data_IF_729739793079
#
_entry.id   IF_729739793079
#
_cell.length_a   1.000
_cell.length_b   1.000
_cell.length_c   1.000
_cell.angle_alpha   90.00
_cell.angle_beta   90.00
_cell.angle_gamma   90.00
#
_symmetry.space_group_name_H-M   'P 1'
#
loop_
_entity.id
_entity.type
_entity.pdbx_description
1 polymer ?
#
# COMPACT_ATOMS: atom_id res chain seq x y z
N UNK A 1 11.55 -31.32 20.48
CA UNK A 1 10.51 -31.30 21.30
C UNK A 1 10.91 -32.56 22.37
N UNK A 2 10.22 -32.54 23.48
CA UNK A 2 10.89 -33.15 24.63
C UNK A 2 10.15 -34.64 24.86
N UNK A 3 8.89 -34.47 23.76
CA UNK A 3 8.02 -35.85 24.31
C UNK A 3 6.86 -35.29 24.95
N UNK A 4 5.91 -36.36 25.42
CA UNK A 4 4.97 -36.15 26.23
C UNK A 4 5.06 -36.96 27.07
N UNK A 5 4.86 -36.62 28.69
CA UNK A 5 4.72 -37.48 30.00
C UNK A 5 3.20 -37.44 30.21
N UNK A 6 2.54 -39.00 30.45
CA UNK A 6 1.53 -39.19 31.07
C UNK A 6 1.49 -39.77 32.45
N UNK A 7 1.05 -38.75 33.19
CA UNK A 7 0.64 -39.14 34.55
C UNK A 7 -0.23 -38.47 35.43
N UNK A 8 -1.07 -39.48 36.26
CA UNK A 8 -1.89 -39.41 36.71
C UNK A 8 -3.12 -38.74 35.95
N UNK A 9 -3.51 -39.55 34.70
CA UNK A 9 -4.25 -39.61 33.98
C UNK A 9 -4.24 -38.82 33.08
N UNK A 10 -3.25 -37.31 33.11
CA UNK A 10 -3.09 -36.23 32.42
C UNK A 10 -1.64 -36.32 31.40
N UNK A 11 -1.97 -36.13 30.45
CA UNK A 11 -0.59 -35.69 29.43
C UNK A 11 0.16 -34.26 29.57
N UNK A 12 1.13 -34.50 29.68
CA UNK A 12 2.03 -33.40 30.05
C UNK A 12 3.02 -32.87 28.82
N UNK A 13 2.87 -31.80 27.83
CA UNK A 13 4.15 -31.66 27.27
C UNK A 13 5.23 -31.30 27.63
N UNK A 14 6.65 -32.23 27.53
CA UNK A 14 7.79 -31.64 27.99
C UNK A 14 8.50 -30.48 26.44
N UNK A 15 8.40 -29.05 27.09
CA UNK A 15 9.32 -28.70 25.94
C UNK A 15 10.59 -27.67 26.79
N UNK A 16 11.40 -28.00 26.04
CA UNK A 16 12.51 -27.32 26.31
C UNK A 16 12.73 -26.23 26.08
N UNK A 17 13.53 -25.24 26.53
CA UNK A 17 13.61 -23.43 25.63
C UNK A 17 14.82 -23.65 25.52
N UNK A 18 15.48 -23.83 23.96
CA UNK A 18 16.75 -24.03 23.55
C UNK A 18 16.90 -22.90 23.24
N UNK A 19 16.93 -21.90 23.18
CA UNK A 19 16.66 -20.13 22.51
C UNK A 19 15.97 -18.29 23.45
N UNK A 20 16.41 -18.22 23.51
CA UNK A 20 16.12 -16.81 24.08
C UNK A 20 16.58 -15.79 23.30
N UNK A 21 16.03 -14.43 23.75
CA UNK A 21 16.15 -13.14 23.14
C UNK A 21 16.71 -11.86 24.58
N UNK A 22 16.60 -12.59 25.39
CA UNK A 22 16.96 -11.84 26.32
C UNK A 22 19.08 -11.87 26.55
N UNK A 23 19.36 -10.27 26.27
CA UNK A 23 20.69 -10.24 26.62
C UNK A 23 21.70 -10.92 27.76
N UNK A 24 20.83 -10.73 29.26
CA UNK A 24 21.32 -11.19 30.54
C UNK A 24 21.36 -12.74 30.56
N UNK A 25 20.51 -13.28 29.29
CA UNK A 25 20.68 -15.01 29.28
C UNK A 25 21.83 -15.42 28.43
N UNK A 26 21.61 -14.49 27.31
CA UNK A 26 22.98 -14.79 26.13
C UNK A 26 24.25 -14.70 27.06
N UNK A 27 24.16 -13.61 27.60
CA UNK A 27 25.86 -13.31 28.23
C UNK A 27 26.24 -14.44 29.25
N UNK A 28 25.13 -15.42 29.76
CA UNK A 28 25.25 -16.57 30.79
C UNK A 28 25.68 -17.69 29.76
N UNK A 29 25.77 -17.95 28.42
CA UNK A 29 25.95 -19.12 27.69
C UNK A 29 27.51 -19.39 28.03
N UNK A 30 27.92 -20.80 27.93
CA UNK A 30 29.18 -21.13 27.85
C UNK A 30 29.96 -21.46 26.94
N UNK A 31 30.77 -20.81 26.83
CA UNK A 31 31.82 -20.51 25.45
C UNK A 31 33.15 -21.86 25.40
N UNK A 32 33.16 -22.03 27.00
CA UNK A 32 34.57 -23.41 27.21
C UNK A 32 34.54 -23.49 28.80
N UNK A 33 34.54 -24.80 28.62
CA UNK A 33 34.99 -25.33 30.32
C UNK A 33 36.41 -25.41 30.20
N UNK A 34 36.91 -24.86 31.65
CA UNK A 34 38.23 -24.99 31.69
C UNK A 34 38.72 -25.41 33.31
N UNK A 35 39.50 -26.75 33.69
CA UNK A 35 39.43 -26.77 34.62
C UNK A 35 38.32 -27.06 35.28
N UNK A 36 36.83 -27.47 34.96
CA UNK A 36 35.89 -27.11 35.58
C UNK A 36 35.20 -26.10 36.16
N UNK A 37 35.88 -24.81 35.74
CA UNK A 37 35.05 -23.77 35.74
C UNK A 37 34.39 -23.34 34.25
N UNK A 38 33.45 -23.12 34.32
CA UNK A 38 32.72 -22.88 33.03
C UNK A 38 33.10 -21.49 32.63
N UNK A 39 33.86 -20.78 31.64
CA UNK A 39 33.96 -19.56 30.76
C UNK A 39 32.21 -19.34 30.16
N UNK A 40 32.55 -18.10 30.98
CA UNK A 40 31.12 -17.88 30.05
C UNK A 40 31.12 -16.38 29.03
N UNK A 41 29.82 -16.31 27.67
CA UNK A 41 30.12 -15.21 27.15
C UNK A 41 30.51 -14.22 27.57
N UNK A 42 29.93 -13.23 28.56
CA UNK A 42 30.31 -12.04 29.15
C UNK A 42 31.98 -12.04 29.97
N UNK A 43 32.34 -13.32 30.13
CA UNK A 43 33.89 -13.41 30.10
C UNK A 43 34.58 -12.88 29.35
N UNK A 44 34.06 -13.04 27.93
CA UNK A 44 34.96 -12.71 26.94
C UNK A 44 34.33 -11.24 25.93
N UNK A 45 33.31 -11.41 26.10
CA UNK A 45 32.83 -10.22 25.23
C UNK A 45 31.42 -9.44 26.15
N UNK A 46 31.23 -8.32 25.69
CA UNK A 46 30.38 -7.48 25.80
C UNK A 46 28.88 -7.90 24.80
N UNK A 47 27.73 -8.39 25.58
CA UNK A 47 26.45 -8.68 25.22
C UNK A 47 25.63 -7.72 25.19
N UNK A 48 25.51 -6.48 24.18
CA UNK A 48 24.51 -5.57 24.79
C UNK A 48 23.46 -5.71 23.32
N UNK A 49 22.28 -4.52 23.92
CA UNK A 49 21.03 -5.06 22.10
C UNK A 49 22.00 -3.52 21.45
N UNK A 50 22.29 -3.91 20.05
CA UNK A 50 22.61 -2.72 19.40
C UNK A 50 21.41 -1.68 18.18
N UNK A 51 22.06 -1.52 17.62
CA UNK A 51 21.03 -0.63 16.55
C UNK A 51 21.72 -1.82 14.98
N UNK A 52 20.51 -2.27 13.92
CA UNK A 52 21.32 -2.82 13.10
C UNK A 52 22.31 -2.31 12.60
N UNK A 53 23.28 -2.51 12.33
CA UNK A 53 24.17 -2.36 11.13
C UNK A 53 24.22 -2.94 10.47
N UNK A 54 24.69 -2.55 8.70
CA UNK A 54 24.51 -1.23 8.30
C UNK A 54 23.12 -0.81 8.26
N UNK A 55 22.62 0.88 8.38
CA UNK A 55 21.71 1.31 8.41
C UNK A 55 21.32 0.98 6.81
N UNK A 56 20.06 0.52 6.74
CA UNK A 56 19.29 0.36 5.31
C UNK A 56 18.74 0.77 4.74
N UNK A 57 18.54 2.42 5.02
CA UNK A 57 18.47 3.77 4.61
C UNK A 57 17.95 4.51 5.49
N UNK A 58 17.33 5.60 5.26
CA UNK A 58 17.17 6.72 6.18
C UNK A 58 15.62 7.64 5.88
N UNK A 59 15.01 8.06 6.35
CA UNK A 59 13.64 8.69 5.85
C UNK A 59 13.29 9.60 6.85
N UNK A 60 12.76 10.69 6.08
CA UNK A 60 12.62 12.04 6.48
C UNK A 60 11.00 12.26 6.16
N UNK A 61 10.18 13.36 6.69
CA UNK A 61 8.76 13.49 6.70
C UNK A 61 9.08 15.21 7.24
N UNK A 62 9.12 16.30 6.25
CA UNK A 62 9.18 17.76 6.14
C UNK A 62 10.71 18.23 7.14
N UNK A 63 11.85 17.19 6.76
CA UNK A 63 12.96 17.21 7.35
C UNK A 63 13.10 16.41 8.25
N UNK A 64 11.86 16.10 9.20
CA UNK A 64 11.86 15.38 10.64
C UNK A 64 12.38 13.84 10.41
N UNK A 65 12.98 13.48 10.95
CA UNK A 65 13.51 11.94 10.90
C UNK A 65 12.18 11.20 11.10
N UNK A 66 11.76 10.28 10.01
CA UNK A 66 10.58 9.44 10.10
C UNK A 66 10.92 7.51 9.91
N UNK A 67 9.86 7.01 9.62
CA UNK A 67 9.43 5.98 9.17
C UNK A 67 9.10 5.43 8.04
N UNK A 68 9.60 5.32 7.06
CA UNK A 68 8.83 5.08 5.59
C UNK A 68 8.14 3.47 5.74
N UNK A 69 6.98 3.37 4.98
CA UNK A 69 6.49 2.41 5.06
C UNK A 69 5.83 2.13 3.58
N UNK A 70 6.21 1.53 2.61
CA UNK A 70 5.98 1.66 1.21
C UNK A 70 4.64 0.75 1.14
N UNK A 71 3.59 0.76 0.41
CA UNK A 71 2.72 0.11 0.61
C UNK A 71 2.08 -0.37 -1.51
N UNK A 72 2.85 -1.40 -1.46
CA UNK A 72 2.24 -1.81 -2.90
C UNK A 72 1.14 -2.87 -3.95
N UNK A 73 0.49 -2.14 -4.40
CA UNK A 73 -0.56 -3.00 -5.15
C UNK A 73 -0.68 -4.20 -5.97
N UNK A 74 -1.12 -4.97 -5.61
CA UNK A 74 -1.50 -6.31 -6.52
C UNK A 74 -1.56 -6.03 -8.09
N UNK A 75 -1.09 -6.67 -8.75
CA UNK A 75 -1.20 -6.77 -10.36
C UNK A 75 -2.95 -6.74 -10.40
N UNK A 76 -3.55 -6.06 -11.36
CA UNK A 76 -4.91 -5.93 -11.60
C UNK A 76 -5.83 -5.27 -10.38
N UNK A 77 -4.72 -4.75 -9.49
CA UNK A 77 -6.16 -4.10 -8.49
C UNK A 77 -6.24 -2.44 -8.59
N UNK A 78 -7.10 -2.36 -8.75
CA UNK A 78 -7.59 -0.57 -9.34
C UNK A 78 -6.75 0.55 -7.54
N UNK A 79 -6.49 1.40 -7.88
CA UNK A 79 -5.67 2.23 -7.21
C UNK A 79 -6.56 3.18 -6.26
N UNK A 80 -7.70 3.48 -6.99
CA UNK A 80 -8.46 4.86 -6.23
C UNK A 80 -9.04 3.54 -4.83
N UNK A 81 -9.58 2.10 -5.52
CA UNK A 81 -10.48 1.21 -4.27
C UNK A 81 -9.16 0.81 -3.45
N UNK A 82 -8.01 0.48 -3.63
CA UNK A 82 -7.00 0.13 -2.72
C UNK A 82 -6.71 1.49 -1.32
N UNK A 83 -6.89 2.69 -2.37
CA UNK A 83 -6.34 3.70 -1.65
C UNK A 83 -7.83 4.21 -0.27
N UNK A 84 -8.73 3.86 -0.88
CA UNK A 84 -10.20 3.93 -0.01
C UNK A 84 -10.22 2.73 0.94
N UNK A 85 -10.05 1.51 0.92
CA UNK A 85 -9.78 0.55 1.61
C UNK A 85 -8.20 0.61 3.00
N UNK A 86 -7.72 1.04 2.06
CA UNK A 86 -5.96 1.56 3.35
C UNK A 86 -6.96 2.48 4.15
N UNK A 87 -6.97 3.55 3.48
CA UNK A 87 -7.86 4.84 4.26
C UNK A 87 -8.87 4.51 5.43
N UNK A 88 -9.38 3.31 5.31
CA UNK A 88 -10.59 2.73 6.36
C UNK A 88 -9.85 1.71 7.22
N UNK A 89 -8.79 1.09 6.73
CA UNK A 89 -8.08 0.16 7.92
C UNK A 89 -6.87 1.20 8.48
N UNK A 90 -6.12 2.39 8.17
CA UNK A 90 -5.61 3.31 8.98
C UNK A 90 -6.41 3.68 10.20
N UNK A 91 -7.59 3.90 9.51
CA UNK A 91 -8.66 4.73 11.14
C UNK A 91 -8.68 3.95 11.87
N UNK A 92 -9.05 2.57 11.73
CA UNK A 92 -9.02 1.66 12.44
C UNK A 92 -7.74 1.53 13.05
N UNK A 93 -6.51 1.44 12.77
CA UNK A 93 -5.29 1.49 13.18
C UNK A 93 -5.15 2.47 14.12
N UNK A 94 -5.30 3.91 14.02
CA UNK A 94 -5.34 5.14 14.08
C UNK A 94 -5.76 4.78 16.06
N UNK A 95 -6.72 4.12 16.52
CA UNK A 95 -7.52 4.17 17.56
C UNK A 95 -6.37 3.33 18.62
N UNK A 96 -6.04 2.01 18.05
CA UNK A 96 -4.67 1.18 18.25
C UNK A 96 -2.94 1.73 18.90
N UNK A 97 -3.08 2.89 18.25
CA UNK A 97 -1.91 3.57 18.66
C UNK A 97 -1.72 4.37 19.50
N UNK A 98 -0.55 4.52 19.98
CA UNK A 98 -0.05 5.11 21.06
C UNK A 98 -0.26 6.66 20.44
N UNK A 99 -0.41 7.67 21.46
CA UNK A 99 -0.74 8.52 21.22
C UNK A 99 0.68 9.83 20.52
N UNK A 100 2.00 9.71 20.81
CA UNK A 100 3.34 9.65 20.20
C UNK A 100 3.52 8.87 18.84
N UNK A 101 2.56 8.51 18.42
CA UNK A 101 2.81 8.26 16.89
C UNK A 101 2.01 8.44 15.82
N UNK A 102 2.22 9.44 15.44
CA UNK A 102 1.74 10.49 13.77
C UNK A 102 1.82 9.55 12.53
N UNK A 103 0.76 8.92 12.09
CA UNK A 103 0.58 8.68 11.25
C UNK A 103 0.56 9.40 9.60
N UNK A 104 1.49 9.68 8.65
CA UNK A 104 1.02 10.34 7.41
C UNK A 104 1.16 9.91 6.17
N UNK A 105 -0.26 10.10 5.44
CA UNK A 105 -0.64 8.87 4.24
C UNK A 105 -0.51 9.91 2.99
N UNK A 106 -0.23 11.63 3.22
CA UNK A 106 -0.11 12.16 2.52
C UNK A 106 1.56 11.96 1.36
N UNK A 107 2.19 10.86 1.84
CA UNK A 107 2.87 10.95 0.56
C UNK A 107 3.26 9.89 -0.40
N UNK A 108 3.18 10.59 -1.33
CA UNK A 108 3.08 10.03 -2.98
C UNK A 108 1.67 9.25 -3.01
N UNK A 109 0.82 9.94 -2.99
CA UNK A 109 -0.87 9.34 -3.03
C UNK A 109 -0.74 9.54 -4.11
N UNK A 110 -0.95 8.28 -5.30
CA UNK A 110 -1.52 8.54 -6.71
C UNK A 110 -3.12 8.28 -7.05
N UNK A 111 -3.62 8.05 -5.88
CA UNK A 111 -4.83 7.98 -6.35
C UNK A 111 -5.33 9.75 -6.51
N UNK A 112 -4.92 10.90 -5.57
CA UNK A 112 -5.11 11.91 -5.95
C UNK A 112 -4.95 12.42 -7.37
N UNK A 113 -3.68 11.93 -7.77
CA UNK A 113 -3.20 12.33 -9.30
C UNK A 113 -4.45 11.71 -10.24
N UNK A 114 -4.72 10.62 -10.09
CA UNK A 114 -6.19 9.94 -11.24
C UNK A 114 -7.14 10.76 -10.64
N UNK A 115 -7.33 11.18 -9.22
CA UNK A 115 -9.16 11.93 -9.10
C UNK A 115 -8.84 13.41 -9.78
N UNK A 116 -7.97 14.12 -9.65
CA UNK A 116 -7.22 15.32 -10.21
C UNK A 116 -7.53 14.96 -11.79
N UNK A 117 -6.91 14.14 -12.32
CA UNK A 117 -7.53 13.75 -13.97
C UNK A 117 -8.35 13.65 -14.06
N UNK A 118 -8.70 13.02 -13.79
CA UNK A 118 -10.58 12.46 -14.00
C UNK A 118 -11.23 13.74 -14.03
N UNK A 119 -11.53 14.46 -12.73
CA UNK A 119 -11.99 15.94 -12.55
C UNK A 119 -11.86 17.21 -13.65
N UNK A 120 -10.46 17.05 -14.05
CA UNK A 120 -10.17 17.68 -14.96
C UNK A 120 -10.76 17.52 -16.33
N UNK A 121 -10.60 16.37 -17.17
CA UNK A 121 -11.56 15.53 -18.58
C UNK A 121 -12.27 15.84 -18.21
N UNK A 122 -13.34 15.75 -16.86
CA UNK A 122 -15.02 15.97 -16.78
C UNK A 122 -15.04 17.16 -17.46
N UNK A 123 -14.70 18.30 -16.61
CA UNK A 123 -14.76 19.82 -17.09
C UNK A 123 -14.40 19.87 -18.22
N UNK A 124 -13.02 19.79 -19.22
CA UNK A 124 -12.84 19.55 -20.31
C UNK A 124 -13.96 19.22 -21.06
N UNK A 125 -14.49 18.47 -20.86
CA UNK A 125 -15.35 17.83 -21.96
C UNK A 125 -17.06 17.94 -21.96
N UNK A 126 -16.92 19.08 -20.23
CA UNK A 126 -17.91 20.11 -20.91
C UNK A 126 -18.30 21.25 -21.02
N UNK A 127 -17.06 21.63 -20.95
CA UNK A 127 -16.74 23.27 -22.12
C UNK A 127 -16.24 22.64 -23.29
N UNK A 128 -16.08 21.72 -23.73
CA UNK A 128 -15.73 21.45 -25.15
C UNK A 128 -16.87 21.17 -25.68
N UNK A 129 -18.01 20.13 -25.06
CA UNK A 129 -19.92 19.77 -25.61
C UNK A 129 -20.45 21.52 -25.72
N UNK A 130 -20.26 21.92 -24.48
CA UNK A 130 -20.91 23.54 -25.29
C UNK A 130 -20.65 24.00 -26.56
N UNK A 131 -19.35 23.88 -26.67
CA UNK A 131 -18.56 24.79 -27.74
C UNK A 131 -19.45 24.13 -28.59
N UNK A 132 -19.25 22.68 -28.95
CA UNK A 132 -20.01 22.04 -30.19
C UNK A 132 -21.23 22.15 -30.60
N UNK A 133 -21.84 22.10 -29.08
CA UNK A 133 -23.21 22.69 -29.42
C UNK A 133 -23.31 24.05 -30.25
N UNK A 134 -22.92 25.18 -30.04
CA UNK A 134 -22.94 26.30 -29.95
C UNK A 134 -22.57 26.06 -31.74
N UNK A 135 -21.09 25.74 -32.18
CA UNK A 135 -20.80 25.75 -33.26
C UNK A 135 -21.58 24.80 -34.24
N UNK A 136 -22.01 23.81 -34.04
CA UNK A 136 -23.34 23.08 -34.83
C UNK A 136 -24.39 23.60 -35.31
N UNK A 137 -24.82 24.60 -34.02
CA UNK A 137 -26.36 25.16 -34.38
C UNK A 137 -26.23 26.37 -34.97
N UNK A 138 -24.80 27.18 -34.93
CA UNK A 138 -24.64 27.94 -36.07
C UNK A 138 -24.23 27.39 -37.51
N UNK A 139 -23.70 26.60 -37.42
CA UNK A 139 -23.27 25.98 -39.06
C UNK A 139 -24.58 25.48 -39.62
N UNK A 140 -25.15 24.50 -39.07
CA UNK A 140 -26.34 23.69 -39.50
C UNK A 140 -27.67 24.23 -39.44
N UNK A 141 -28.02 25.21 -38.74
CA UNK A 141 -29.55 26.27 -38.67
C UNK A 141 -30.54 25.47 -38.25
N UNK A 142 -30.27 24.49 -37.91
CA UNK A 142 -31.21 23.10 -38.03
C UNK A 142 -31.28 22.35 -36.33
N UNK A 143 -32.13 22.19 -35.87
CA UNK A 143 -32.42 22.25 -34.69
C UNK A 143 -32.33 20.34 -34.32
N UNK A 144 -32.93 19.59 -35.75
CA UNK A 144 -33.35 18.67 -35.98
C UNK A 144 -31.62 17.88 -36.30
N UNK A 145 -30.55 18.48 -36.97
CA UNK A 145 -29.37 18.36 -37.60
C UNK A 145 -28.50 17.91 -36.18
N UNK A 146 -28.64 19.67 -35.51
CA UNK A 146 -27.78 19.18 -34.71
C UNK A 146 -28.02 18.19 -33.35
N UNK A 147 -29.05 17.92 -33.28
CA UNK A 147 -29.60 16.87 -32.03
C UNK A 147 -29.11 15.48 -32.44
N UNK A 148 -29.28 15.18 -33.65
CA UNK A 148 -28.86 13.84 -33.89
C UNK A 148 -27.35 13.48 -34.06
N UNK A 149 -26.61 14.65 -34.58
CA UNK A 149 -24.77 14.71 -34.57
C UNK A 149 -24.41 14.78 -32.73
N UNK A 150 -25.58 15.49 -32.20
CA UNK A 150 -25.23 15.59 -30.52
C UNK A 150 -25.09 14.57 -29.71
N UNK A 151 -26.55 13.67 -30.29
CA UNK A 151 -25.82 12.11 -29.52
C UNK A 151 -25.20 11.12 -30.20
N UNK A 152 -25.21 11.33 -31.43
CA UNK A 152 -24.11 10.10 -32.18
C UNK A 152 -22.60 9.99 -31.23
N UNK A 153 -22.21 11.70 -31.49
CA UNK A 153 -20.75 11.75 -31.04
C UNK A 153 -20.34 10.49 -29.16
N UNK A 154 -21.18 11.06 -28.46
CA UNK A 154 -21.16 10.53 -27.35
C UNK A 154 -21.37 8.89 -27.35
N UNK A 155 -22.25 8.41 -28.22
CA UNK A 155 -22.74 7.50 -28.40
C UNK A 155 -21.79 6.55 -29.07
N UNK A 156 -21.29 6.99 -30.03
CA UNK A 156 -20.00 6.49 -30.61
C UNK A 156 -18.54 6.32 -29.79
N UNK A 157 -18.65 6.65 -28.59
CA UNK A 157 -17.66 6.88 -27.45
C UNK A 157 -17.70 5.90 -26.98
N UNK A 158 -19.02 6.20 -26.49
CA UNK A 158 -19.81 4.95 -25.41
C UNK A 158 -19.60 3.31 -25.97
N UNK A 159 -19.79 2.92 -26.97
CA UNK A 159 -19.72 2.38 -27.77
C UNK A 159 -18.41 1.53 -28.31
N UNK A 160 -17.30 2.42 -28.36
CA UNK A 160 -16.15 2.07 -28.27
C UNK A 160 -15.21 1.76 -27.09
N UNK A 161 -15.98 2.50 -26.44
CA UNK A 161 -15.53 1.93 -24.73
C UNK A 161 -15.91 0.51 -24.49
N UNK A 162 -17.24 0.49 -24.70
CA UNK A 162 -17.96 -1.06 -24.55
C UNK A 162 -17.15 -1.90 -25.18
N UNK A 163 -16.94 -1.67 -26.29
CA UNK A 163 -16.20 -2.89 -27.15
C UNK A 163 -14.69 -3.10 -26.87
N UNK A 164 -13.99 -2.02 -26.41
CA UNK A 164 -12.65 -2.62 -25.37
C UNK A 164 -13.10 -3.35 -24.16
N UNK A 165 -13.71 -3.20 -23.43
CA UNK A 165 -14.13 -3.58 -22.18
C UNK A 165 -14.59 -5.25 -22.67
N UNK A 166 -15.30 -5.52 -23.61
CA UNK A 166 -15.53 -6.97 -23.75
C UNK A 166 -14.83 -7.81 -24.47
N UNK A 167 -13.38 -7.07 -24.86
CA UNK A 167 -12.10 -7.61 -25.67
C UNK A 167 -11.11 -7.92 -24.19
N UNK A 168 -11.59 -7.16 -22.97
CA UNK A 168 -10.69 -7.11 -21.73
C UNK A 168 -9.59 -6.35 -21.92
N UNK A 169 -9.76 -5.19 -22.97
CA UNK A 169 -8.54 -3.95 -23.18
C UNK A 169 -8.61 -3.09 -22.23
N UNK A 170 -7.44 -2.49 -21.44
CA UNK A 170 -8.17 -1.43 -20.72
C UNK A 170 -7.71 0.12 -21.18
N UNK A 171 -8.31 0.58 -20.40
CA UNK A 171 -8.04 2.26 -20.70
C UNK A 171 -6.39 2.67 -20.65
N UNK A 172 -5.98 3.33 -21.38
CA UNK A 172 -4.60 3.95 -21.32
C UNK A 172 -4.15 4.56 -22.18
N UNK A 173 -3.40 5.86 -22.15
CA UNK A 173 -2.83 6.62 -23.00
C UNK A 173 -2.54 6.17 -24.12
N UNK A 174 -2.09 4.83 -24.68
CA UNK A 174 -2.31 4.61 -26.24
C UNK A 174 -3.63 3.77 -26.81
N UNK A 175 -4.40 3.72 -26.08
CA UNK A 175 -6.01 3.30 -26.36
C UNK A 175 -6.91 4.41 -26.56
N UNK A 176 -6.49 5.92 -25.72
CA UNK A 176 -7.28 6.92 -25.38
C UNK A 176 -6.49 7.86 -26.97
N UNK A 177 -5.35 7.68 -27.33
CA UNK A 177 -4.76 9.28 -28.18
C UNK A 177 -5.53 8.67 -29.70
N UNK A 178 -5.96 7.23 -30.05
CA UNK A 178 -6.35 6.71 -31.61
C UNK A 178 -7.64 7.33 -31.79
#
# INVERSE_FOLDING_TARGET
SGGVLYEYGNEYIIRGILSTNKVAELGKTVVKTVSGVPLLLDNVAEVKVGNKAPKLGTASNDGKAAILMTITKQPAVSTLELTERLDQSIAELHELLPADVHLSTDVFRQARFIESSIGNVQKSLYEGGIFVVIVLFVFLMNIRTTFISLVTIPLSLVTSILALHIMGLTINTMSLGG
#
